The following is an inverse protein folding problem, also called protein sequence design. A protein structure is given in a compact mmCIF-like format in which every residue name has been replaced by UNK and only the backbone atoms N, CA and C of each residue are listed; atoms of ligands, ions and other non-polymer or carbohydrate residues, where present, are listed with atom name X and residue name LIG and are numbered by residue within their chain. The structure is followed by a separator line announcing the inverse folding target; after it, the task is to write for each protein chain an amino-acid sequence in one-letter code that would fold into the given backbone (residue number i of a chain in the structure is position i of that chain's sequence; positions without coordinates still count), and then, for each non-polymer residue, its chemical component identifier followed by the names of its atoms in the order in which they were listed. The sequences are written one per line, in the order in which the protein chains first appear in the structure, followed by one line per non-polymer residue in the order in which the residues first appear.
data_IF_513870113362
#
_entry.id   IF_513870113362
#
_cell.length_a   1.000
_cell.length_b   1.000
_cell.length_c   1.000
_cell.angle_alpha   90.00
_cell.angle_beta   90.00
_cell.angle_gamma   90.00
#
_symmetry.space_group_name_H-M   'P 1'
#
loop_
_entity.id
_entity.type
_entity.pdbx_description
1 polymer ?
#
# COMPACT_ATOMS: atom_id res chain seq x y z
N UNK A 1 -17.12 -34.29 15.91
CA UNK A 1 -16.83 -33.78 15.10
C UNK A 1 -16.84 -32.67 15.47
N UNK A 2 -15.93 -31.68 15.74
CA UNK A 2 -15.97 -30.34 15.81
C UNK A 2 -16.59 -30.24 14.78
N UNK A 3 -17.74 -29.30 14.07
CA UNK A 3 -17.45 -28.73 13.05
C UNK A 3 -16.42 -27.52 12.41
N UNK A 4 -15.85 -28.15 11.91
CA UNK A 4 -14.99 -26.93 11.06
C UNK A 4 -15.51 -25.61 10.79
N UNK A 5 -15.25 -24.70 10.86
CA UNK A 5 -15.42 -23.04 10.96
C UNK A 5 -14.93 -22.83 9.14
N UNK A 6 -15.83 -22.59 8.53
CA UNK A 6 -15.36 -21.91 7.29
C UNK A 6 -15.51 -20.44 7.26
N UNK A 7 -14.14 -19.64 6.88
CA UNK A 7 -13.71 -18.60 6.96
C UNK A 7 -13.73 -17.73 5.68
N UNK A 8 -14.46 -17.09 4.92
CA UNK A 8 -14.36 -16.18 3.97
C UNK A 8 -13.31 -14.95 4.47
N UNK A 9 -12.21 -14.55 3.66
CA UNK A 9 -11.34 -13.50 3.66
C UNK A 9 -11.17 -12.51 2.34
N UNK A 10 -11.69 -11.71 2.28
CA UNK A 10 -11.45 -10.36 1.43
C UNK A 10 -10.06 -9.59 1.34
N UNK A 11 -9.79 -9.57 0.15
CA UNK A 11 -7.95 -9.09 0.07
C UNK A 11 -7.37 -10.29 0.38
N UNK A 12 -6.47 -10.08 -0.94
CA UNK A 12 -5.14 -10.57 -0.78
C UNK A 12 -3.76 -10.11 -0.40
N UNK A 13 -3.90 -8.69 -0.35
CA UNK A 13 -3.25 -8.00 0.58
C UNK A 13 -2.10 -8.57 1.47
N UNK A 14 -0.96 -7.82 2.22
CA UNK A 14 -0.11 -8.52 3.34
C UNK A 14 -1.35 -9.35 4.25
N UNK A 15 -2.37 -8.30 4.58
CA UNK A 15 -2.72 -8.31 6.07
C UNK A 15 -3.92 -9.59 5.97
N UNK A 16 -4.71 -9.79 4.40
CA UNK A 16 -5.33 -11.17 4.00
C UNK A 16 -4.39 -12.62 4.16
N UNK A 17 -3.19 -12.15 3.30
CA UNK A 17 -2.38 -13.20 2.82
C UNK A 17 -1.99 -14.25 4.72
N UNK A 18 -1.73 -13.25 5.48
CA UNK A 18 -0.60 -13.84 6.90
C UNK A 18 -2.26 -14.49 7.24
N UNK A 19 -3.39 -13.71 7.36
CA UNK A 19 -4.61 -14.23 8.03
C UNK A 19 -5.27 -15.43 7.92
N UNK A 20 -5.18 -15.46 6.41
CA UNK A 20 -5.47 -17.14 5.72
C UNK A 20 -4.75 -17.87 6.11
N UNK A 21 -2.91 -17.92 6.17
CA UNK A 21 -1.90 -18.44 6.69
C UNK A 21 -2.43 -18.79 7.75
N UNK A 22 -2.29 -18.07 9.04
CA UNK A 22 -2.47 -17.93 10.50
C UNK A 22 -3.79 -19.29 10.48
N UNK A 23 -4.56 -18.91 9.74
CA UNK A 23 -6.05 -19.60 9.88
C UNK A 23 -6.23 -21.16 9.37
N UNK A 24 -5.57 -21.32 8.40
CA UNK A 24 -5.01 -22.59 7.53
C UNK A 24 -4.73 -23.08 8.13
N UNK A 25 -3.14 -22.90 9.04
CA UNK A 25 -2.75 -23.88 10.06
C UNK A 25 -3.00 -24.32 11.29
N UNK A 26 -4.27 -23.43 11.76
CA UNK A 26 -5.20 -23.82 12.86
C UNK A 26 -6.25 -24.66 12.25
N UNK A 27 -6.32 -25.08 11.10
CA UNK A 27 -7.44 -26.05 10.59
C UNK A 27 -8.65 -25.67 10.16
N UNK A 28 -8.39 -24.50 10.23
CA UNK A 28 -10.41 -23.45 9.96
C UNK A 28 -10.14 -24.10 7.95
N UNK A 29 -11.36 -24.05 7.39
CA UNK A 29 -11.24 -24.25 6.02
C UNK A 29 -11.41 -22.58 5.47
N UNK A 30 -10.53 -22.37 4.61
CA UNK A 30 -10.84 -20.36 4.23
C UNK A 30 -10.69 -21.03 2.97
N UNK A 31 -11.46 -19.71 2.39
CA UNK A 31 -11.68 -18.74 1.17
C UNK A 31 -11.14 -17.37 0.96
N UNK A 32 -9.98 -16.92 1.00
CA UNK A 32 -9.33 -16.52 0.36
C UNK A 32 -9.66 -15.27 -1.37
N UNK A 33 -10.83 -14.43 -1.15
CA UNK A 33 -10.74 -14.08 -2.60
C UNK A 33 -10.15 -12.31 -2.56
N UNK A 34 -9.68 -12.22 -4.19
CA UNK A 34 -9.07 -10.98 -4.52
C UNK A 34 -9.75 -10.64 -5.87
N UNK A 35 -10.12 -9.28 -5.54
CA UNK A 35 -10.26 -8.76 -7.04
C UNK A 35 -9.70 -8.81 -7.91
N UNK A 36 -8.29 -8.37 -7.83
CA UNK A 36 -7.00 -8.46 -9.09
C UNK A 36 -6.91 -9.99 -9.25
N UNK A 37 -6.19 -10.01 -10.61
CA UNK A 37 -5.64 -11.35 -11.22
C UNK A 37 -4.18 -11.62 -10.10
N UNK A 38 -3.57 -10.71 -9.05
CA UNK A 38 -2.56 -11.24 -8.42
C UNK A 38 -2.78 -10.48 -6.85
N UNK A 39 -1.89 -11.43 -6.17
CA UNK A 39 -2.24 -11.54 -4.55
C UNK A 39 -1.11 -10.52 -4.68
N UNK A 40 -0.78 -9.66 -3.11
CA UNK A 40 0.03 -8.72 -2.54
C UNK A 40 -0.06 -7.35 -2.65
N UNK A 41 -1.34 -6.82 -2.94
CA UNK A 41 -2.20 -5.69 -3.05
C UNK A 41 -1.11 -4.44 -2.70
N UNK A 42 -1.17 -3.40 -2.21
CA UNK A 42 0.08 -2.27 -2.46
C UNK A 42 1.18 -2.37 -2.78
N UNK A 43 1.52 -4.10 -1.54
CA UNK A 43 3.14 -4.20 -1.55
C UNK A 43 3.80 -4.72 -2.91
N UNK A 44 3.07 -5.11 -3.55
CA UNK A 44 3.25 -5.43 -5.33
C UNK A 44 3.89 -3.74 -5.73
N UNK A 45 3.27 -2.74 -5.66
CA UNK A 45 3.47 -1.60 -6.19
C UNK A 45 5.14 -0.70 -5.08
N UNK A 46 4.89 -1.13 -4.22
CA UNK A 46 5.88 -0.73 -2.68
C UNK A 46 7.50 -1.55 -3.61
N UNK A 47 7.33 -2.66 -3.99
CA UNK A 47 8.62 -3.50 -4.49
C UNK A 47 9.30 -2.98 -5.44
N UNK A 48 8.61 -1.98 -5.85
CA UNK A 48 9.23 -1.51 -7.16
C UNK A 48 10.01 -0.35 -7.33
N UNK A 49 9.56 0.49 -5.99
CA UNK A 49 10.42 1.44 -5.90
C UNK A 49 12.20 0.70 -5.26
N UNK A 50 12.73 1.81 -5.07
CA UNK A 50 14.05 2.01 -5.22
C UNK A 50 14.42 1.39 -3.34
N UNK A 51 15.44 0.24 -3.47
CA UNK A 51 15.88 -0.13 -2.28
C UNK A 51 14.57 -0.68 -1.73
N UNK A 52 13.11 -1.32 -2.36
CA UNK A 52 12.63 -2.09 -1.21
C UNK A 52 12.16 -2.81 -2.09
N UNK A 53 12.41 -3.94 -3.44
CA UNK A 53 12.65 -4.94 -3.94
C UNK A 53 12.62 -6.09 -3.06
N UNK A 54 13.22 -6.41 -2.09
CA UNK A 54 13.46 -7.52 -0.96
C UNK A 54 12.18 -7.72 -0.43
N UNK A 55 11.19 -6.56 -0.40
CA UNK A 55 9.97 -7.10 0.44
C UNK A 55 9.14 -7.50 -0.48
N UNK A 56 9.61 -7.92 -1.63
CA UNK A 56 8.67 -9.11 -2.46
C UNK A 56 8.61 -10.49 -1.72
N UNK A 57 9.47 -10.79 -1.00
CA UNK A 57 9.70 -11.85 -0.15
C UNK A 57 8.39 -12.40 0.89
N UNK A 58 7.99 -11.23 1.13
CA UNK A 58 6.97 -11.42 2.07
C UNK A 58 5.66 -11.79 1.65
N UNK A 59 4.89 -11.02 0.16
CA UNK A 59 4.72 -12.40 -0.76
C UNK A 59 4.73 -13.59 -0.96
N UNK A 60 6.10 -13.52 -1.50
CA UNK A 60 6.41 -14.96 -1.93
C UNK A 60 6.63 -16.50 -1.05
N UNK A 61 6.83 -15.79 0.24
CA UNK A 61 6.67 -16.24 1.51
C UNK A 61 5.37 -17.01 1.91
N UNK A 62 4.26 -16.43 2.13
CA UNK A 62 2.96 -16.02 2.39
C UNK A 62 2.32 -17.14 1.29
N UNK A 63 2.59 -16.83 0.32
CA UNK A 63 1.98 -17.60 -1.33
C UNK A 63 2.38 -19.37 -1.01
N UNK A 64 4.28 -19.15 -0.62
CA UNK A 64 4.47 -20.77 -0.62
C UNK A 64 3.57 -21.60 0.64
N UNK A 65 3.26 -20.96 1.98
CA UNK A 65 2.98 -21.39 2.67
C UNK A 65 1.33 -21.65 2.42
N UNK A 66 0.64 -21.10 1.68
CA UNK A 66 -1.29 -21.18 1.28
C UNK A 66 -0.96 -22.34 0.64
N UNK A 67 -0.37 -21.86 -0.61
CA UNK A 67 0.09 -23.19 -1.42
C UNK A 67 0.17 -24.58 -0.57
N UNK A 68 0.64 -25.11 0.02
CA UNK A 68 0.95 -25.78 1.26
C UNK A 68 -0.17 -26.51 2.21
N UNK A 69 -1.33 -25.31 1.88
CA UNK A 69 -2.34 -25.73 3.42
C UNK A 69 -3.74 -26.35 1.95
N UNK A 70 -4.11 -27.45 2.22
CA UNK A 70 -5.57 -28.03 1.65
C UNK A 70 -6.43 -27.65 1.77
N UNK A 71 -6.57 -26.68 3.05
CA UNK A 71 -7.75 -26.25 3.41
C UNK A 71 -8.05 -24.68 3.17
N UNK A 72 -7.01 -24.38 2.17
CA UNK A 72 -6.96 -22.75 2.17
C UNK A 72 -6.94 -22.94 0.49
N UNK A 73 -8.32 -22.21 0.01
CA UNK A 73 -9.01 -21.62 -1.42
C UNK A 73 -8.61 -20.42 -1.55
N UNK A 74 -7.18 -19.71 -2.64
CA UNK A 74 -6.92 -18.63 -3.32
C UNK A 74 -7.59 -18.29 -4.47
N UNK A 75 -8.73 -17.49 -4.58
CA UNK A 75 -9.49 -16.80 -5.25
C UNK A 75 -9.39 -15.87 -6.46
N UNK A 76 -8.76 -15.68 -7.33
CA UNK A 76 -8.30 -13.99 -7.86
C UNK A 76 -9.23 -13.73 -9.13
N UNK A 77 -9.20 -12.76 -9.57
CA UNK A 77 -9.74 -11.90 -10.50
C UNK A 77 -11.41 -11.89 -10.21
N UNK A 78 -11.81 -12.17 -8.78
CA UNK A 78 -13.26 -12.13 -8.56
C UNK A 78 -14.04 -10.53 -9.06
N UNK A 79 -13.03 -9.43 -9.45
CA UNK A 79 -13.51 -8.15 -9.11
C UNK A 79 -13.97 -7.53 -7.70
N UNK A 80 -14.91 -6.75 -7.30
CA UNK A 80 -15.04 -6.19 -6.22
C UNK A 80 -16.21 -7.17 -5.72
N UNK A 81 -16.23 -7.09 -4.28
CA UNK A 81 -17.01 -8.21 -3.82
C UNK A 81 -18.36 -7.17 -3.15
N UNK A 82 -19.04 -7.84 -3.29
CA UNK A 82 -20.82 -6.86 -3.12
C UNK A 82 -21.29 -7.40 -2.21
N UNK A 83 -21.74 -6.30 -1.05
CA UNK A 83 -23.28 -7.29 -0.46
C UNK A 83 -23.77 -8.01 -0.29
N UNK A 84 -24.49 -8.15 -1.16
CA UNK A 84 -25.23 -9.35 -1.93
C UNK A 84 -23.98 -10.97 -2.09
N UNK A 85 -23.14 -10.58 -2.44
CA UNK A 85 -22.24 -11.43 -2.88
C UNK A 85 -22.03 -12.02 -1.38
N UNK A 86 -21.98 -11.90 -0.26
CA UNK A 86 -21.96 -11.68 0.84
C UNK A 86 -22.92 -12.69 1.51
N UNK A 87 -23.68 -12.37 1.54
CA UNK A 87 -25.04 -12.57 1.65
C UNK A 87 -25.17 -13.87 1.05
N UNK A 88 -24.71 -14.38 0.32
CA UNK A 88 -25.19 -15.33 -0.76
C UNK A 88 -23.83 -16.42 -0.23
N UNK A 89 -22.67 -15.92 -0.22
CA UNK A 89 -21.65 -16.86 -0.05
C UNK A 89 -21.50 -17.87 1.23
N UNK A 90 -22.76 -17.93 2.32
CA UNK A 90 -22.81 -18.92 3.17
C UNK A 90 -21.65 -19.12 4.15
N UNK A 91 -20.82 -18.43 4.50
CA UNK A 91 -19.43 -18.76 5.72
C UNK A 91 -20.32 -18.42 7.23
N UNK A 92 -19.53 -19.17 8.12
CA UNK A 92 -19.05 -18.93 8.99
C UNK A 92 -18.95 -17.77 9.91
N UNK A 93 -17.89 -17.00 9.39
CA UNK A 93 -17.52 -15.52 9.79
C UNK A 93 -16.61 -15.11 7.86
N UNK A 94 -16.52 -13.55 8.02
CA UNK A 94 -16.15 -13.11 6.95
C UNK A 94 -15.15 -12.02 7.75
N UNK A 95 -13.92 -11.95 6.87
CA UNK A 95 -12.65 -11.31 7.27
C UNK A 95 -12.64 -10.19 6.31
N UNK A 96 -12.43 -8.68 6.29
CA UNK A 96 -12.50 -7.94 5.90
C UNK A 96 -10.64 -7.28 5.42
N UNK A 97 -10.27 -7.46 4.59
CA UNK A 97 -8.81 -7.29 4.36
C UNK A 97 -8.47 -6.33 3.22
N UNK A 98 -9.18 -5.37 2.53
CA UNK A 98 -9.36 -5.23 1.51
C UNK A 98 -8.46 -3.59 1.44
N UNK A 99 -7.83 -3.48 2.80
CA UNK A 99 -6.74 -2.53 2.26
C UNK A 99 -7.54 -1.08 2.33
N UNK A 100 -6.54 -0.02 2.00
CA UNK A 100 -6.67 1.16 2.38
C UNK A 100 -6.84 2.19 0.99
N UNK A 101 -7.04 3.69 0.10
CA UNK A 101 -6.41 4.27 -0.68
C UNK A 101 -5.60 5.73 -0.58
N UNK A 102 -5.26 6.17 -0.28
CA UNK A 102 -4.91 7.82 -0.92
C UNK A 102 -5.50 8.56 -0.87
N UNK A 103 -5.77 9.42 -0.20
CA UNK A 103 -7.27 10.71 -0.26
C UNK A 103 -6.48 11.31 -1.34
N UNK A 104 -7.29 11.57 -2.49
CA UNK A 104 -7.11 12.33 -3.20
C UNK A 104 -7.35 13.87 -3.07
N UNK A 105 -7.25 14.24 -2.17
CA UNK A 105 -8.14 15.78 -1.56
C UNK A 105 -7.00 16.61 -1.06
N UNK A 106 -5.99 15.34 -0.38
CA UNK A 106 -5.26 16.26 0.43
C UNK A 106 -5.15 15.68 1.83
N UNK A 107 -6.27 15.11 2.24
CA UNK A 107 -7.24 14.87 3.56
C UNK A 107 -5.66 13.88 4.42
N UNK A 108 -5.54 14.32 5.54
CA UNK A 108 -4.49 13.55 6.25
C UNK A 108 -4.57 13.58 7.91
N UNK A 109 -4.52 12.65 8.41
CA UNK A 109 -4.29 13.05 9.75
C UNK A 109 -3.75 14.44 10.42
N UNK A 110 -2.81 15.16 9.73
CA UNK A 110 -2.66 16.50 10.01
C UNK A 110 -3.80 17.58 9.52
N UNK A 111 -4.72 17.65 8.50
CA UNK A 111 -5.07 18.13 7.82
C UNK A 111 -6.47 17.49 7.75
N UNK A 112 -7.71 17.93 8.40
CA UNK A 112 -8.80 17.60 8.41
C UNK A 112 -10.13 17.66 7.43
N UNK A 113 -9.31 18.69 6.70
CA UNK A 113 -9.87 19.57 5.43
C UNK A 113 -9.36 19.38 4.45
N UNK A 114 -10.17 18.88 3.23
CA UNK A 114 -9.60 18.86 1.53
C UNK A 114 -8.48 20.28 1.74
N UNK A 115 -7.17 19.68 0.74
CA UNK A 115 -6.07 20.88 0.27
C UNK A 115 -7.00 21.94 -0.41
N UNK A 116 -7.45 23.17 -0.33
CA UNK A 116 -8.29 23.98 -1.62
C UNK A 116 -7.37 23.85 -2.60
N UNK A 117 -7.96 23.39 -3.59
CA UNK A 117 -7.26 23.11 -5.16
C UNK A 117 -6.89 21.95 -5.62
N UNK A 118 -6.88 20.73 -4.70
CA UNK A 118 -6.57 19.65 -4.66
C UNK A 118 -7.49 18.72 -5.14
N UNK A 119 -7.61 18.16 -6.55
CA UNK A 119 -8.64 17.38 -6.77
C UNK A 119 -7.76 16.79 -8.04
N UNK A 120 -7.54 14.94 -7.50
CA UNK A 120 -6.88 14.05 -8.31
C UNK A 120 -7.67 13.37 -9.66
N UNK A 121 -9.02 14.25 -9.88
CA UNK A 121 -9.49 13.99 -10.83
C UNK A 121 -8.62 14.88 -12.41
N UNK A 122 -8.52 16.16 -11.52
CA UNK A 122 -7.70 17.04 -12.60
C UNK A 122 -5.85 15.64 -12.68
N UNK A 123 -5.54 16.50 -14.12
CA UNK A 123 -4.44 15.75 -14.55
C UNK A 123 -3.06 16.09 -13.69
N UNK A 124 -3.25 17.30 -13.21
CA UNK A 124 -2.20 18.06 -12.07
C UNK A 124 -2.08 16.74 -10.45
N UNK A 125 -2.81 16.75 -10.20
CA UNK A 125 -3.02 15.93 -9.29
C UNK A 125 -3.33 14.42 -9.22
N UNK A 126 -2.32 13.46 -8.51
CA UNK A 126 -1.90 12.15 -8.57
C UNK A 126 -2.12 11.70 -7.22
N UNK A 127 -2.69 10.23 -6.86
CA UNK A 127 -2.19 9.76 -5.35
C UNK A 127 -0.96 8.41 -6.55
N UNK A 128 -0.17 8.17 -5.09
CA UNK A 128 0.87 6.96 -5.60
C UNK A 128 -0.13 5.90 -6.44
N UNK A 129 -1.21 5.64 -6.46
CA UNK A 129 -1.90 4.34 -6.93
C UNK A 129 -2.01 4.74 -8.25
N UNK A 130 -2.31 6.56 -8.63
CA UNK A 130 -1.93 6.64 -10.18
C UNK A 130 -0.99 6.67 -10.75
N UNK A 131 0.27 6.94 -9.82
CA UNK A 131 1.42 7.00 -10.38
C UNK A 131 2.21 5.67 -10.38
N UNK A 132 1.87 4.84 -9.92
CA UNK A 132 1.91 3.06 -9.98
C UNK A 132 1.37 2.55 -10.61
N UNK A 133 0.12 3.32 -11.22
CA UNK A 133 -0.50 2.36 -12.88
C UNK A 133 -0.02 3.54 -13.94
N UNK A 134 1.17 3.97 -13.85
CA UNK A 134 1.65 4.51 -15.01
C UNK A 134 0.85 6.16 -15.36
N UNK A 135 0.33 6.53 -14.59
CA UNK A 135 -0.39 8.26 -15.06
C UNK A 135 0.96 8.81 -15.67
N UNK A 136 1.46 9.93 -16.73
CA UNK A 136 2.47 10.40 -16.87
C UNK A 136 2.83 11.61 -15.77
N UNK A 137 3.35 11.97 -15.35
CA UNK A 137 3.89 13.30 -14.58
C UNK A 137 5.03 14.02 -15.24
N UNK A 138 4.82 15.45 -14.92
CA UNK A 138 5.63 16.27 -15.51
C UNK A 138 7.10 16.30 -15.29
N UNK A 139 7.89 17.20 -15.65
CA UNK A 139 9.20 17.79 -14.84
C UNK A 139 9.58 17.89 -14.25
N UNK A 140 8.53 19.22 -13.45
CA UNK A 140 8.97 19.30 -12.12
C UNK A 140 7.59 19.04 -11.36
N UNK A 141 8.00 18.04 -10.16
CA UNK A 141 6.85 17.64 -9.22
C UNK A 141 7.43 17.43 -7.67
N UNK A 142 5.91 18.21 -7.25
CA UNK A 142 5.53 18.33 -6.31
C UNK A 142 4.58 17.67 -5.09
N UNK A 143 5.67 16.34 -4.33
CA UNK A 143 5.05 15.66 -3.53
C UNK A 143 4.96 16.40 -2.21
N UNK A 144 3.18 16.62 -1.85
CA UNK A 144 2.80 16.47 -0.49
C UNK A 144 2.82 15.35 0.33
N UNK A 145 3.77 15.14 1.43
CA UNK A 145 3.70 14.36 2.29
C UNK A 145 3.30 14.37 3.55
N UNK A 146 2.27 13.82 3.86
CA UNK A 146 1.71 13.86 5.23
C UNK A 146 1.29 12.56 5.98
N UNK A 147 2.46 11.37 5.73
CA UNK A 147 2.82 9.98 6.13
C UNK A 147 3.75 10.28 6.98
N UNK A 148 4.67 11.14 6.67
CA UNK A 148 6.19 10.98 7.40
C UNK A 148 6.97 9.72 7.56
N UNK A 149 6.71 8.75 6.84
CA UNK A 149 7.44 7.53 6.53
C UNK A 149 8.20 7.67 5.18
N UNK A 150 8.69 6.35 4.93
CA UNK A 150 9.17 5.82 3.55
C UNK A 150 8.50 6.27 2.50
N UNK A 151 6.93 6.58 2.03
CA UNK A 151 6.70 6.21 0.77
C UNK A 151 7.06 7.86 0.05
N UNK A 152 7.11 8.91 0.67
CA UNK A 152 7.19 10.01 -0.43
C UNK A 152 8.63 10.09 -0.48
N UNK A 153 9.98 9.81 0.17
CA UNK A 153 11.23 9.26 -0.36
C UNK A 153 11.30 8.75 -1.04
N UNK A 154 10.89 7.51 -0.94
CA UNK A 154 10.90 6.15 -1.75
C UNK A 154 10.29 6.82 -3.21
N UNK A 155 9.08 7.58 -3.85
CA UNK A 155 8.18 7.74 -4.75
C UNK A 155 9.48 8.80 -5.59
N UNK A 156 9.90 9.81 -4.23
CA UNK A 156 10.50 10.97 -4.70
C UNK A 156 12.33 10.63 -5.39
N UNK A 157 12.74 9.39 -4.89
CA UNK A 157 13.83 8.82 -5.43
C UNK A 157 13.91 8.38 -7.30
N UNK A 158 12.58 7.38 -7.10
CA UNK A 158 12.26 7.15 -8.33
C UNK A 158 12.24 7.80 -9.40
N UNK A 159 11.83 9.09 -8.91
CA UNK A 159 11.17 10.15 -10.07
C UNK A 159 12.44 11.03 -10.30
N UNK A 160 13.43 11.05 -9.09
CA UNK A 160 14.50 11.52 -9.65
C UNK A 160 15.86 10.87 -10.24
N UNK A 161 15.55 9.71 -10.05
CA UNK A 161 16.15 9.21 -11.17
C UNK A 161 16.20 8.28 -12.85
N UNK A 162 14.41 8.97 -12.62
CA UNK A 162 14.25 8.81 -14.15
C UNK A 162 13.77 10.09 -14.97
N UNK A 163 15.37 11.16 -14.36
CA UNK A 163 15.21 12.61 -14.35
C UNK A 163 14.15 13.90 -14.28
N UNK A 164 13.80 13.50 -13.17
CA UNK A 164 12.82 14.50 -12.77
C UNK A 164 12.95 15.37 -11.70
N UNK A 165 12.54 16.30 -11.67
CA UNK A 165 12.40 17.67 -10.67
C UNK A 165 11.73 17.56 -9.32
N UNK A 166 12.08 17.04 -7.89
CA UNK A 166 10.92 16.60 -7.48
C UNK A 166 11.13 17.70 -6.02
N UNK A 167 10.44 18.44 -5.18
CA UNK A 167 10.36 19.00 -3.94
C UNK A 167 9.47 18.19 -3.11
N UNK A 168 9.76 18.05 -1.80
CA UNK A 168 9.04 17.05 -0.80
C UNK A 168 8.48 18.18 0.06
N UNK A 169 7.05 18.76 0.07
CA UNK A 169 6.66 19.64 1.38
C UNK A 169 6.09 18.28 2.64
N UNK A 170 6.20 18.58 3.53
CA UNK A 170 5.18 18.04 4.63
C UNK A 170 5.58 18.45 5.90
N UNK A 171 4.70 18.47 6.72
CA UNK A 171 4.54 19.18 8.01
C UNK A 171 5.10 18.93 9.08
N UNK A 172 6.27 18.37 9.16
CA UNK A 172 7.32 17.77 10.19
C UNK A 172 8.68 18.97 10.54
N UNK A 173 8.91 18.87 11.33
CA UNK A 173 10.00 19.48 11.60
C UNK A 173 11.72 18.59 10.56
N UNK A 174 10.89 17.66 10.22
CA UNK A 174 12.63 16.71 9.41
C UNK A 174 11.68 16.05 8.47
N UNK A 175 12.24 15.24 7.63
CA UNK A 175 11.72 14.95 5.91
C UNK A 175 11.66 13.09 6.86
N UNK A 176 10.66 12.55 6.96
CA UNK A 176 10.29 11.12 7.27
C UNK A 176 11.27 10.98 8.54
N UNK A 177 9.74 11.52 9.38
CA UNK A 177 10.19 11.50 11.31
C UNK A 177 10.10 10.00 11.62
N UNK A 178 9.21 9.38 10.70
CA UNK A 178 8.59 7.86 11.69
C UNK A 178 9.98 6.93 11.06
N UNK A 179 10.73 7.03 9.83
CA UNK A 179 11.56 6.66 9.76
C UNK A 179 12.88 6.02 10.65
N UNK A 180 12.66 6.71 11.53
CA UNK A 180 13.68 6.72 12.87
C UNK A 180 13.65 5.45 13.68
N UNK A 181 12.01 5.28 13.77
CA UNK A 181 11.70 4.00 14.52
C UNK A 181 12.19 2.94 13.97
N UNK A 182 12.73 2.63 12.74
CA UNK A 182 13.42 2.02 11.83
C UNK A 182 14.67 1.70 11.72
N UNK A 183 15.53 2.63 12.26
CA UNK A 183 16.59 3.36 12.03
C UNK A 183 17.08 3.41 10.13
N UNK A 184 15.98 3.45 9.66
CA UNK A 184 16.12 4.42 7.90
C UNK A 184 16.34 5.43 7.92
N UNK A 185 15.64 6.51 8.68
CA UNK A 185 15.45 8.15 8.41
C UNK A 185 17.09 8.72 8.01
N UNK A 186 17.85 8.71 9.02
CA UNK A 186 19.61 9.14 8.86
C UNK A 186 19.66 8.75 7.03
N UNK A 187 19.70 7.67 6.92
CA UNK A 187 20.47 6.85 5.30
C UNK A 187 18.95 7.85 4.34
N UNK A 188 17.95 7.65 4.40
CA UNK A 188 16.55 8.43 3.77
C UNK A 188 17.13 10.14 3.44
N UNK A 189 17.51 10.85 4.43
CA UNK A 189 17.39 12.01 4.16
C UNK A 189 18.92 12.36 3.50
N UNK A 190 19.96 11.64 4.03
CA UNK A 190 21.07 11.62 3.27
C UNK A 190 21.15 11.26 1.65
N UNK A 191 20.14 10.57 1.68
CA UNK A 191 19.61 9.91 0.15
C UNK A 191 18.96 10.92 -0.82
N UNK A 192 18.29 11.88 0.14
CA UNK A 192 17.51 13.32 -0.67
C UNK A 192 18.39 14.40 -0.88
N UNK A 193 19.56 13.97 0.33
CA UNK A 193 20.41 15.19 -0.18
C UNK A 193 21.21 15.16 -1.56
N UNK A 194 21.68 13.61 -1.49
CA UNK A 194 22.53 13.06 -2.41
C UNK A 194 22.20 13.36 -3.85
N UNK A 195 20.26 13.15 -3.75
CA UNK A 195 19.73 13.55 -5.18
C UNK A 195 19.41 14.73 -5.25
N UNK A 196 19.72 15.39 -4.63
CA UNK A 196 19.21 17.04 -4.87
C UNK A 196 17.88 17.29 -4.57
N UNK A 197 16.88 16.13 -3.88
CA UNK A 197 15.73 16.44 -3.38
C UNK A 197 15.49 17.45 -2.86
N UNK A 198 14.79 18.10 -3.18
CA UNK A 198 14.23 19.62 -2.40
C UNK A 198 13.17 19.19 -1.09
N UNK A 199 13.63 19.89 -0.21
CA UNK A 199 12.57 19.33 1.31
C UNK A 199 12.28 21.02 2.14
N UNK A 200 10.90 20.92 1.61
CA UNK A 200 10.17 21.94 2.76
C UNK A 200 9.48 21.03 3.80
N UNK A 201 10.32 21.96 5.30
CA UNK A 201 9.61 21.13 6.41
C UNK A 201 8.78 21.99 6.90
N UNK A 202 7.91 21.71 7.34
CA UNK A 202 6.44 22.87 8.62
C UNK A 202 6.45 24.30 7.78
N UNK A 203 6.00 24.11 6.50
CA UNK A 203 5.63 25.31 5.86
C UNK A 203 4.75 26.10 6.17
N UNK A 204 5.04 26.94 6.71
CA UNK A 204 3.55 28.67 7.61
C UNK A 204 2.52 28.68 6.32
#
# INVERSE_FOLDING_TARGET
PKKTCHVLIIGAGPAGLECARVLGKKGYKIDLVEKSKNIGGHLVNITKLPGLSEWVKVIDFRKSQLDSLPNVKVILGTGEVTEQDLIEYKTDKIILATGSFWQGNGKSPFNFDPIPGIDHQKNEFLTPEQLFNGKNVGKNICIIDSDGYFMAISIAEQLVDSGKKVTIINPFDTLSPYSDFTLEGPNLRRMAHKKNISVVNNPK
#
